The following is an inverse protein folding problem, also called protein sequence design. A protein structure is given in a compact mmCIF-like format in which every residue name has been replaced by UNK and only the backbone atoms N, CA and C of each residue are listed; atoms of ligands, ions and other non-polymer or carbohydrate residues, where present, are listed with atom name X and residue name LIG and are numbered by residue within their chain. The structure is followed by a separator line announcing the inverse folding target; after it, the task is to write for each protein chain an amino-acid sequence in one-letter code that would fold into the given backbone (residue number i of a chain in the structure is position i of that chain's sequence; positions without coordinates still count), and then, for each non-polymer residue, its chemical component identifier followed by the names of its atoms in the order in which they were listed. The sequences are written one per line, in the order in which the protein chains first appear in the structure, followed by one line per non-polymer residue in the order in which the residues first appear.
data_IF_673905313503
#
_entry.id   IF_673905313503
#
_cell.length_a   1.000
_cell.length_b   1.000
_cell.length_c   1.000
_cell.angle_alpha   90.00
_cell.angle_beta   90.00
_cell.angle_gamma   90.00
#
_symmetry.space_group_name_H-M   'P 1'
#
loop_
_entity.id
_entity.type
_entity.pdbx_description
1 polymer ?
#
# COMPACT_ATOMS: atom_id res chain seq x y z
N UNK A 1 -6.50 -22.60 -13.00
CA UNK A 1 -5.72 -21.92 -12.84
C UNK A 1 -5.67 -19.99 -12.58
N UNK A 2 -6.96 -19.73 -12.66
CA UNK A 2 -7.34 -18.45 -12.67
C UNK A 2 -6.94 -17.22 -11.30
N UNK A 3 -7.48 -18.30 -10.41
CA UNK A 3 -7.76 -17.39 -9.05
C UNK A 3 -6.06 -17.40 -8.65
N UNK A 4 -5.16 -18.52 -8.74
CA UNK A 4 -3.86 -18.39 -8.51
C UNK A 4 -3.27 -17.17 -9.02
N UNK A 5 -3.41 -16.87 -10.38
CA UNK A 5 -2.68 -15.47 -10.64
C UNK A 5 -3.78 -14.40 -10.11
N UNK A 6 -4.41 -13.90 -10.10
CA UNK A 6 -5.24 -13.37 -9.05
C UNK A 6 -4.97 -12.50 -7.46
N UNK A 7 -4.35 -13.87 -7.19
CA UNK A 7 -3.64 -14.13 -5.77
C UNK A 7 -2.62 -13.46 -5.46
N UNK A 8 -1.59 -14.02 -6.65
CA UNK A 8 -0.91 -13.34 -6.75
C UNK A 8 -0.23 -12.11 -7.04
N UNK A 9 -1.13 -11.93 -7.88
CA UNK A 9 -1.26 -9.86 -8.71
C UNK A 9 -2.11 -9.25 -7.30
N UNK A 10 -2.62 -9.55 -6.22
CA UNK A 10 -3.11 -8.69 -5.45
C UNK A 10 -2.11 -8.54 -4.30
N UNK A 11 -1.30 -9.97 -4.06
CA UNK A 11 -0.38 -9.71 -3.16
C UNK A 11 1.26 -9.37 -3.66
N UNK A 12 1.62 -9.21 -4.81
CA UNK A 12 2.37 -8.18 -5.61
C UNK A 12 1.97 -6.67 -5.38
N UNK A 13 0.72 -6.34 -5.45
CA UNK A 13 -0.04 -4.93 -5.15
C UNK A 13 -0.19 -4.60 -3.74
N UNK A 14 -0.05 -5.71 -2.90
CA UNK A 14 -0.19 -5.19 -1.22
C UNK A 14 0.55 -5.02 -1.10
N UNK A 15 2.20 -5.96 -1.75
CA UNK A 15 3.60 -5.73 -0.68
C UNK A 15 4.27 -4.28 -1.52
N UNK A 16 3.76 -3.87 -2.96
CA UNK A 16 4.32 -2.47 -3.57
C UNK A 16 3.86 -1.35 -2.34
N UNK A 17 2.41 -1.49 -2.16
CA UNK A 17 1.60 -0.37 -1.88
C UNK A 17 2.18 -0.34 0.09
N UNK A 18 2.66 -1.46 0.31
CA UNK A 18 3.37 -1.64 1.62
C UNK A 18 4.74 -0.96 1.74
N UNK A 19 5.00 -1.43 0.85
CA UNK A 19 6.57 -0.64 0.66
C UNK A 19 6.76 0.89 1.03
N UNK A 20 5.69 1.13 -0.34
CA UNK A 20 5.36 2.90 -0.60
C UNK A 20 5.23 3.47 0.83
N UNK A 21 4.35 3.03 1.65
CA UNK A 21 3.74 3.03 3.26
C UNK A 21 5.35 3.27 4.04
N UNK A 22 6.07 2.09 3.87
CA UNK A 22 7.38 1.94 5.28
C UNK A 22 8.20 3.27 4.12
N UNK A 23 8.32 3.62 2.85
CA UNK A 23 9.56 4.40 2.35
C UNK A 23 8.63 5.91 2.66
N UNK A 24 7.39 6.19 3.10
CA UNK A 24 7.25 7.38 3.24
C UNK A 24 7.06 7.59 4.76
N UNK A 25 6.84 6.68 5.50
CA UNK A 25 6.97 6.70 6.81
C UNK A 25 8.08 7.23 7.14
N UNK A 26 9.49 6.11 6.78
CA UNK A 26 10.74 6.24 6.86
C UNK A 26 11.30 7.75 6.46
N UNK A 27 10.89 8.47 5.44
CA UNK A 27 11.16 9.72 4.86
C UNK A 27 10.74 10.94 5.64
N UNK A 28 9.18 10.08 6.55
CA UNK A 28 8.44 10.99 7.65
C UNK A 28 9.63 11.67 8.91
N UNK A 29 9.53 10.17 9.38
CA UNK A 29 10.51 10.31 10.33
C UNK A 29 12.43 11.14 10.13
N UNK A 30 12.64 11.35 9.01
CA UNK A 30 14.03 11.44 8.58
C UNK A 30 13.74 13.00 8.04
N UNK A 31 12.82 14.14 7.81
CA UNK A 31 12.21 15.20 7.65
C UNK A 31 12.19 15.63 8.57
N UNK A 32 12.91 16.72 9.23
CA UNK A 32 12.84 17.73 10.19
C UNK A 32 11.65 19.48 9.15
N UNK A 33 11.64 19.16 8.39
CA UNK A 33 10.91 20.09 7.55
C UNK A 33 9.31 19.87 8.02
N UNK A 34 8.75 20.76 8.33
CA UNK A 34 7.28 20.95 9.02
C UNK A 34 6.22 20.95 7.80
N UNK A 35 6.72 21.58 6.30
CA UNK A 35 5.91 22.03 5.19
C UNK A 35 6.05 20.17 4.20
N UNK A 36 7.48 19.51 4.36
CA UNK A 36 7.57 18.48 3.71
C UNK A 36 6.64 17.47 4.25
N UNK A 37 7.09 16.88 6.42
CA UNK A 37 5.92 16.58 6.73
C UNK A 37 4.31 16.51 6.40
N UNK A 38 4.34 17.64 6.32
CA UNK A 38 2.88 17.88 5.96
C UNK A 38 2.31 17.08 4.35
N UNK A 39 3.28 17.46 3.22
CA UNK A 39 3.13 16.92 1.97
C UNK A 39 3.32 14.98 2.25
N UNK A 40 4.14 14.62 2.60
CA UNK A 40 4.57 13.49 3.31
C UNK A 40 3.11 12.76 3.81
N UNK A 41 2.55 13.15 4.61
CA UNK A 41 1.44 12.77 5.38
C UNK A 41 0.20 12.70 4.14
N UNK A 42 0.63 13.93 3.95
CA UNK A 42 -1.15 14.03 2.46
C UNK A 42 -0.80 12.65 1.49
N UNK A 43 0.67 12.21 1.17
CA UNK A 43 0.62 11.23 0.29
C UNK A 43 0.77 9.81 1.09
N UNK A 44 0.67 9.74 2.04
CA UNK A 44 0.85 8.79 2.93
C UNK A 44 -1.09 8.21 3.43
N UNK A 45 -1.97 9.27 3.09
CA UNK A 45 -3.04 8.78 3.29
C UNK A 45 -3.89 8.58 1.77
N UNK A 46 -2.95 9.53 0.57
CA UNK A 46 -3.77 9.27 -0.54
C UNK A 46 -2.86 7.47 -0.85
N UNK A 47 -2.04 6.53 -0.40
CA UNK A 47 -1.30 5.50 0.01
C UNK A 47 -2.38 4.58 0.46
N UNK A 48 -2.49 5.12 1.92
CA UNK A 48 -3.25 4.83 2.83
C UNK A 48 -5.16 4.01 1.93
N UNK A 49 -5.24 4.93 1.29
CA UNK A 49 -6.61 5.06 0.37
C UNK A 49 -6.95 3.99 -0.87
N UNK A 50 -5.41 4.21 -1.31
CA UNK A 50 -5.31 3.05 -2.30
C UNK A 50 -5.20 1.34 -1.89
N UNK A 51 -4.78 1.19 -0.42
CA UNK A 51 -4.50 -0.22 0.05
C UNK A 51 -5.98 -0.66 0.72
N UNK A 52 -6.90 0.44 0.88
CA UNK A 52 -8.10 0.38 1.55
C UNK A 52 -9.40 -0.51 0.31
N UNK A 53 -8.78 0.92 -1.06
CA UNK A 53 -9.60 0.31 -2.78
C UNK A 53 -8.99 -0.93 -2.90
N UNK A 54 -7.73 -1.62 -2.63
CA UNK A 54 -7.42 -2.79 -2.75
C UNK A 54 -8.15 -3.86 -2.66
N UNK A 55 -9.01 -3.85 -1.85
CA UNK A 55 -9.95 -4.94 -1.07
C UNK A 55 -9.38 -6.11 -0.58
N UNK A 56 -10.11 -6.94 0.08
CA UNK A 56 -10.24 -8.57 0.31
C UNK A 56 -9.30 -9.17 -0.69
N UNK A 57 -8.17 -9.84 -0.04
CA UNK A 57 -7.48 -11.30 -0.87
C UNK A 57 -8.48 -11.71 -1.63
N UNK A 58 -8.14 -12.11 -3.17
CA UNK A 58 -9.54 -13.05 -3.57
C UNK A 58 -9.04 -14.00 -3.10
N UNK A 59 -10.22 -14.56 -2.67
CA UNK A 59 -10.49 -15.94 -2.12
C UNK A 59 -10.50 -17.07 -3.22
N UNK A 60 -9.54 -17.93 -3.09
CA UNK A 60 -9.84 -19.80 -3.72
C UNK A 60 -11.23 -19.99 -2.98
N UNK A 61 -11.77 -20.51 -4.23
CA UNK A 61 -12.95 -20.93 -4.16
C UNK A 61 -12.38 -22.48 -4.17
N UNK A 62 -12.29 -22.95 -2.91
CA UNK A 62 -11.90 -24.70 -2.41
C UNK A 62 -13.37 -25.24 -3.13
N UNK A 63 -13.26 -25.52 -4.06
CA UNK A 63 -14.59 -26.54 -5.09
C UNK A 63 -13.45 -28.28 -5.10
#
# INVERSE_FOLDING_TARGET
MGVERAVTRWHIQQQQIQQEITTLEAKLAATRNEQETADIRRQLSGVRKKLLALGPCPKPMMG
#
